data_IF_751878229822
#
_entry.id   IF_751878229822
#
_cell.length_a   1.000
_cell.length_b   1.000
_cell.length_c   1.000
_cell.angle_alpha   90.00
_cell.angle_beta   90.00
_cell.angle_gamma   90.00
#
_symmetry.space_group_name_H-M   'P 1'
#
loop_
_entity.id
_entity.type
_entity.pdbx_description
1 polymer ?
#
# COMPACT_ATOMS: atom_id res chain seq x y z
N UNK A 1 22.11 5.10 23.53
CA UNK A 1 21.26 4.37 22.44
C UNK A 1 19.60 5.26 22.50
N UNK A 2 19.28 5.10 23.28
CA UNK A 2 17.83 5.59 22.94
C UNK A 2 17.91 6.77 22.65
N UNK A 3 18.55 8.10 22.49
CA UNK A 3 18.73 9.77 22.60
C UNK A 3 19.35 9.42 20.92
N UNK A 4 20.22 8.81 20.95
CA UNK A 4 20.65 8.88 19.70
C UNK A 4 19.55 8.51 18.22
N UNK A 5 18.84 7.27 19.01
CA UNK A 5 17.74 6.99 18.10
C UNK A 5 16.41 7.98 17.76
N UNK A 6 16.50 8.66 19.05
CA UNK A 6 15.69 10.49 18.82
C UNK A 6 16.24 11.24 17.97
N UNK A 7 17.53 11.67 17.87
CA UNK A 7 18.13 12.67 16.78
C UNK A 7 17.83 11.69 15.75
N UNK A 8 18.14 10.35 15.39
CA UNK A 8 17.57 10.07 14.15
C UNK A 8 16.56 10.25 13.52
N UNK A 9 15.03 9.63 14.41
CA UNK A 9 13.76 9.95 14.13
C UNK A 9 13.82 11.63 13.51
N UNK A 10 14.09 12.35 14.54
CA UNK A 10 14.21 13.78 14.06
C UNK A 10 14.89 14.08 12.72
N UNK A 11 15.85 13.62 12.27
CA UNK A 11 16.63 13.58 11.30
C UNK A 11 15.74 13.22 10.25
N UNK A 12 15.26 11.92 10.29
CA UNK A 12 13.95 10.86 9.30
C UNK A 12 12.81 12.32 8.99
N UNK A 13 12.12 13.15 10.26
CA UNK A 13 11.13 14.05 9.80
C UNK A 13 11.29 14.56 9.06
N UNK A 14 12.29 15.63 9.78
CA UNK A 14 12.98 16.87 9.48
C UNK A 14 13.83 17.39 8.47
N UNK A 15 14.59 16.49 8.21
CA UNK A 15 15.59 16.70 6.87
C UNK A 15 15.46 15.48 5.85
N UNK A 16 15.09 14.70 6.13
CA UNK A 16 14.76 13.08 5.18
C UNK A 16 13.43 13.59 4.44
N UNK A 17 12.56 13.58 5.33
CA UNK A 17 11.33 13.96 4.75
C UNK A 17 10.73 12.63 4.92
N UNK A 18 11.12 11.75 5.08
CA UNK A 18 10.78 10.30 5.16
C UNK A 18 9.20 9.91 5.54
N UNK A 19 8.29 9.30 5.32
CA UNK A 19 6.99 9.28 5.08
C UNK A 19 6.51 8.93 6.67
N UNK A 20 5.69 9.21 7.63
CA UNK A 20 5.46 8.97 8.46
C UNK A 20 5.01 7.22 8.68
N UNK A 21 4.83 6.31 8.01
CA UNK A 21 5.09 4.82 7.80
C UNK A 21 6.66 4.39 8.32
N UNK A 22 7.53 5.07 7.27
CA UNK A 22 8.78 4.80 7.62
C UNK A 22 9.39 4.79 8.68
N UNK A 23 9.16 6.33 9.36
CA UNK A 23 9.60 6.85 10.65
C UNK A 23 9.11 5.63 11.57
N UNK A 24 7.57 5.29 11.66
CA UNK A 24 7.34 4.43 13.04
C UNK A 24 7.90 3.13 12.46
N UNK A 25 8.14 2.58 11.73
CA UNK A 25 8.48 1.02 11.13
C UNK A 25 9.91 1.45 11.72
N UNK A 26 11.19 2.34 11.19
CA UNK A 26 12.53 2.13 11.59
C UNK A 26 12.17 2.46 13.20
N UNK A 27 11.37 3.19 13.91
CA UNK A 27 11.89 3.35 14.96
C UNK A 27 11.75 2.11 15.83
N UNK A 28 10.04 1.53 15.25
CA UNK A 28 9.92 -0.03 15.70
C UNK A 28 11.11 -0.81 15.81
N UNK A 29 11.93 -0.87 14.33
CA UNK A 29 12.66 -2.06 14.50
C UNK A 29 13.91 -1.52 15.31
N UNK A 30 14.34 -0.66 15.54
CA UNK A 30 15.09 0.04 15.61
C UNK A 30 15.33 0.00 17.52
N UNK A 31 14.08 0.28 17.94
CA UNK A 31 13.73 -0.13 19.69
C UNK A 31 13.84 -1.61 19.65
N UNK A 32 13.87 -2.45 18.87
CA UNK A 32 14.01 -3.93 19.29
C UNK A 32 15.49 -4.13 19.40
N UNK A 33 16.41 -4.06 18.18
CA UNK A 33 18.02 -3.89 18.17
C UNK A 33 17.88 -3.40 19.43
N UNK A 34 17.98 -1.93 19.71
CA UNK A 34 18.82 -1.67 21.08
C UNK A 34 18.30 -2.32 21.92
N UNK A 35 16.91 -2.70 22.50
CA UNK A 35 16.80 -3.78 23.35
C UNK A 35 17.24 -4.96 23.48
N UNK A 36 17.91 -5.60 22.38
CA UNK A 36 18.23 -7.01 21.97
C UNK A 36 19.70 -6.80 22.08
N UNK A 37 20.72 -5.45 22.18
CA UNK A 37 21.93 -5.00 22.10
C UNK A 37 22.23 -4.81 23.65
N UNK A 38 21.47 -4.47 24.42
CA UNK A 38 21.51 -4.07 25.97
C UNK A 38 21.10 -5.42 26.48
N UNK A 39 20.88 -6.74 26.02
CA UNK A 39 20.42 -7.78 26.68
C UNK A 39 22.00 -8.62 26.32
N UNK A 40 22.65 -7.76 25.27
CA UNK A 40 24.45 -8.58 25.13
C UNK A 40 24.82 -7.92 25.77
N UNK A 41 25.01 -6.36 26.96
CA UNK A 41 25.83 -6.06 27.87
C UNK A 41 26.17 -4.80 26.58
N UNK A 42 25.57 -4.33 25.46
CA UNK A 42 26.19 -3.29 24.95
C UNK A 42 25.15 -1.86 25.39
N UNK A 43 25.84 -0.99 25.67
CA UNK A 43 24.81 0.17 26.11
C UNK A 43 25.37 1.61 25.54
N UNK A 44 26.40 1.46 24.85
CA UNK A 44 26.67 2.41 23.81
C UNK A 44 26.87 2.19 22.47
N UNK A 45 26.22 3.13 21.85
CA UNK A 45 26.56 3.03 20.22
C UNK A 45 28.13 2.40 19.48
N UNK A 46 29.07 3.27 20.03
CA UNK A 46 30.23 3.35 19.71
C UNK A 46 31.11 1.70 20.43
N UNK A 47 30.55 0.55 21.14
CA UNK A 47 30.61 -0.57 21.33
C UNK A 47 30.35 -1.50 20.22
N UNK A 48 29.07 -1.13 19.47
CA UNK A 48 27.96 -1.70 18.67
C UNK A 48 29.34 -2.09 17.50
N UNK A 49 29.37 -3.45 16.95
CA UNK A 49 30.40 -4.09 15.86
C UNK A 49 29.62 -4.57 15.01
N UNK A 50 29.70 -5.16 14.07
CA UNK A 50 29.25 -5.91 12.83
C UNK A 50 28.85 -7.76 13.17
N UNK A 51 29.56 -7.78 13.91
CA UNK A 51 29.29 -9.10 14.17
C UNK A 51 28.04 -9.43 15.67
N UNK A 52 27.86 -7.88 16.18
CA UNK A 52 26.66 -8.02 17.18
C UNK A 52 25.33 -7.75 16.42
N UNK A 53 25.44 -6.94 14.99
CA UNK A 53 24.59 -6.87 14.27
C UNK A 53 24.21 -8.13 13.42
N UNK A 54 25.39 -8.86 12.88
CA UNK A 54 24.63 -10.42 11.98
C UNK A 54 24.08 -11.19 13.25
N UNK A 55 24.24 -11.20 14.53
CA UNK A 55 23.75 -11.99 15.53
C UNK A 55 22.69 -11.54 15.82
N UNK A 56 22.07 -10.45 15.60
CA UNK A 56 20.54 -10.36 15.54
C UNK A 56 19.71 -10.71 14.45
N UNK A 57 20.54 -10.16 13.06
CA UNK A 57 19.78 -10.91 12.07
C UNK A 57 19.95 -12.37 11.93
N UNK A 58 20.67 -13.28 12.76
CA UNK A 58 20.72 -14.01 13.05
C UNK A 58 19.69 -14.92 13.47
N UNK A 59 19.39 -13.90 15.09
CA UNK A 59 18.35 -14.37 15.76
C UNK A 59 16.58 -14.45 14.66
N UNK A 60 16.83 -12.86 14.39
CA UNK A 60 15.31 -13.14 13.42
C UNK A 60 14.95 -13.82 13.01
N UNK A 61 16.05 -14.39 12.10
CA UNK A 61 16.16 -15.51 10.77
C UNK A 61 15.56 -17.26 11.66
N UNK A 62 15.97 -17.38 13.00
CA UNK A 62 15.74 -17.98 13.89
C UNK A 62 14.17 -17.72 14.10
N UNK A 63 13.75 -16.72 14.84
CA UNK A 63 12.31 -16.52 15.26
C UNK A 63 11.29 -16.38 13.94
N UNK A 64 11.83 -17.14 12.94
CA UNK A 64 11.22 -17.38 11.60
C UNK A 64 10.57 -15.75 10.69
N UNK A 65 11.24 -14.84 11.04
CA UNK A 65 10.78 -13.55 9.66
C UNK A 65 10.77 -13.62 9.15
N UNK A 66 9.80 -13.10 7.89
CA UNK A 66 10.18 -13.38 6.48
C UNK A 66 11.20 -12.32 6.41
N UNK A 67 11.79 -13.02 5.28
CA UNK A 67 13.01 -12.02 4.45
C UNK A 67 12.82 -10.76 3.98
N UNK A 68 11.89 -10.42 3.57
CA UNK A 68 11.21 -8.85 3.25
C UNK A 68 11.25 -8.18 4.66
N UNK A 69 10.50 -8.94 5.90
CA UNK A 69 10.54 -8.06 7.06
C UNK A 69 12.46 -8.06 7.55
N UNK A 70 12.88 -8.89 7.23
CA UNK A 70 14.31 -8.74 7.85
C UNK A 70 14.97 -7.53 7.22
N UNK A 71 14.91 -7.79 5.40
CA UNK A 71 15.44 -6.57 5.00
C UNK A 71 15.15 -5.31 5.62
N UNK A 72 13.99 -5.09 5.68
CA UNK A 72 13.38 -3.54 6.31
C UNK A 72 14.04 -3.11 7.45
N UNK A 73 14.25 -4.51 8.63
CA UNK A 73 15.29 -4.32 9.86
C UNK A 73 16.46 -4.12 9.37
N UNK A 74 17.31 -4.54 8.25
CA UNK A 74 18.53 -4.25 8.24
C UNK A 74 18.82 -3.15 6.85
N UNK A 75 18.01 -2.14 6.69
CA UNK A 75 17.43 -0.96 5.85
C UNK A 75 17.19 0.05 7.02
N UNK A 76 16.85 0.14 7.87
CA UNK A 76 16.73 0.74 9.21
C UNK A 76 18.26 0.63 10.18
N UNK A 77 18.90 -0.26 10.00
CA UNK A 77 19.90 -0.47 11.29
C UNK A 77 20.84 0.41 10.29
N UNK A 78 21.15 0.11 8.89
CA UNK A 78 22.51 1.05 8.07
C UNK A 78 21.93 2.47 7.79
N UNK A 79 20.73 2.39 7.82
CA UNK A 79 20.26 3.94 7.51
C UNK A 79 20.42 4.41 9.33
N UNK A 80 20.55 4.19 10.35
CA UNK A 80 21.03 4.49 11.79
C UNK A 80 21.77 4.47 11.94
N UNK A 81 22.68 3.80 11.54
CA UNK A 81 24.60 3.80 12.07
C UNK A 81 24.86 4.46 10.99
N UNK A 82 24.70 4.58 9.52
CA UNK A 82 24.62 5.88 8.94
C UNK A 82 24.86 6.95 9.39
N UNK A 83 24.02 7.44 9.58
CA UNK A 83 23.67 8.60 10.40
C UNK A 83 24.53 9.02 11.14
N UNK A 84 24.79 8.11 12.30
CA UNK A 84 25.90 8.19 13.49
C UNK A 84 26.82 8.06 13.10
N UNK A 85 27.57 7.96 12.10
CA UNK A 85 28.56 8.01 11.16
C UNK A 85 28.65 9.14 10.60
N UNK A 86 27.94 9.95 10.70
CA UNK A 86 27.97 10.80 9.43
C UNK A 86 27.94 12.30 10.33
N UNK A 87 26.94 11.82 11.04
CA UNK A 87 27.50 13.21 12.63
C UNK A 87 28.70 12.98 13.61
N UNK A 88 29.73 11.92 13.32
CA UNK A 88 30.71 12.25 13.93
C UNK A 88 30.77 11.17 15.36
N UNK A 89 29.25 10.98 15.65
CA UNK A 89 29.22 10.20 16.50
C UNK A 89 29.98 8.38 16.78
N UNK A 90 29.74 8.06 15.75
CA UNK A 90 30.71 6.79 15.65
C UNK A 90 31.86 6.85 14.89
N UNK A 91 33.23 5.85 14.84
CA UNK A 91 34.32 5.99 13.81
C UNK A 91 34.18 5.18 12.83
N UNK A 92 33.51 4.29 13.25
CA UNK A 92 32.81 3.27 12.11
C UNK A 92 31.63 3.06 11.71
N UNK A 93 30.70 2.42 10.50
CA UNK A 93 29.70 2.14 10.22
C UNK A 93 29.85 0.57 10.58
N UNK A 94 28.87 0.27 11.73
CA UNK A 94 28.65 -1.28 12.09
C UNK A 94 27.83 -1.76 11.07
N UNK A 95 26.95 -1.07 10.58
CA UNK A 95 25.77 -1.93 9.41
C UNK A 95 26.28 -1.97 8.16
N UNK A 96 27.65 -1.18 7.82
CA UNK A 96 28.06 -1.00 6.47
C UNK A 96 27.75 -2.57 5.34
N UNK A 97 28.57 -3.12 6.00
CA UNK A 97 28.62 -4.90 5.06
C UNK A 97 27.24 -5.74 5.40
N UNK A 98 26.35 -5.06 6.14
CA UNK A 98 25.05 -6.21 6.42
C UNK A 98 24.32 -6.40 4.82
N UNK A 99 24.28 -7.18 4.76
CA UNK A 99 23.30 -7.76 3.44
C UNK A 99 22.05 -8.40 3.43
N UNK A 100 20.86 -7.54 3.14
CA UNK A 100 19.95 -8.50 3.38
C UNK A 100 19.54 -9.52 2.93
N UNK A 101 18.53 -10.41 2.73
CA UNK A 101 18.54 -11.82 2.26
C UNK A 101 17.69 -12.11 0.78
N UNK A 102 17.92 -12.36 0.37
CA UNK A 102 16.99 -12.72 -1.46
C UNK A 102 15.92 -12.86 -0.98
N UNK A 103 15.16 -11.84 -1.11
CA UNK A 103 13.64 -12.02 -1.30
C UNK A 103 13.35 -12.05 -2.98
N UNK A 104 12.68 -14.06 -2.98
CA UNK A 104 11.90 -13.86 -4.34
C UNK A 104 11.33 -13.02 -4.84
N UNK A 105 10.59 -12.22 -5.33
CA UNK A 105 9.96 -11.57 -6.03
C UNK A 105 8.54 -12.16 -6.74
N UNK A 106 7.96 -12.85 -5.99
CA UNK A 106 6.62 -13.91 -6.34
C UNK A 106 5.56 -12.67 -6.99
N UNK A 107 5.14 -13.47 -8.28
CA UNK A 107 4.47 -12.66 -8.63
C UNK A 107 2.86 -12.46 -7.80
N UNK A 108 2.53 -10.78 -8.02
CA UNK A 108 1.25 -10.69 -7.24
C UNK A 108 0.55 -11.45 -7.16
N UNK A 109 -0.02 -11.69 -6.29
CA UNK A 109 -1.65 -12.72 -6.56
C UNK A 109 -2.64 -11.30 -7.29
N UNK A 110 -3.41 -12.01 -7.55
CA UNK A 110 -4.45 -11.39 -8.93
C UNK A 110 -5.91 -12.03 -8.65
N UNK A 111 -7.00 -11.34 -8.71
CA UNK A 111 -7.95 -12.26 -9.16
C UNK A 111 -8.11 -12.06 -10.53
N UNK A 112 -8.69 -13.31 -11.52
CA UNK A 112 -9.20 -13.51 -12.33
C UNK A 112 -10.63 -12.27 -12.86
N UNK A 113 -10.95 -11.55 -14.11
CA UNK A 113 -12.16 -10.59 -14.10
C UNK A 113 -13.22 -11.62 -13.63
N UNK A 114 -13.46 -12.92 -13.97
CA UNK A 114 -14.56 -13.48 -13.42
C UNK A 114 -14.79 -13.36 -11.55
N UNK A 115 -13.43 -14.01 -11.20
CA UNK A 115 -13.85 -13.55 -9.66
C UNK A 115 -13.80 -12.61 -9.30
N UNK A 116 -13.54 -11.55 -9.69
CA UNK A 116 -13.39 -9.45 -9.75
C UNK A 116 -15.09 -9.13 -9.62
N UNK A 117 -15.85 -9.94 -10.85
CA UNK A 117 -16.83 -9.48 -11.62
C UNK A 117 -18.31 -10.44 -10.42
N UNK A 118 -17.36 -11.43 -10.01
CA UNK A 118 -18.63 -12.62 -9.30
C UNK A 118 -18.66 -11.59 -8.07
N UNK A 119 -16.97 -11.21 -6.82
CA UNK A 119 -17.13 -10.73 -5.80
C UNK A 119 -18.07 -9.48 -5.93
N UNK A 120 -18.27 -8.30 -7.12
CA UNK A 120 -18.60 -7.23 -6.91
C UNK A 120 -20.20 -7.88 -6.80
N UNK A 121 -20.87 -8.68 -7.65
CA UNK A 121 -22.30 -8.86 -7.66
C UNK A 121 -22.61 -9.38 -6.14
N UNK A 122 -21.85 -9.71 -5.21
CA UNK A 122 -22.35 -10.07 -3.79
C UNK A 122 -22.33 -8.82 -3.11
N UNK A 123 -22.08 -7.93 -3.61
CA UNK A 123 -22.87 -6.32 -2.78
C UNK A 123 -23.99 -5.79 -3.38
N UNK A 124 -25.29 -5.49 -2.58
CA UNK A 124 -26.39 -5.42 -2.50
C UNK A 124 -26.45 -3.94 -2.34
N UNK A 125 -27.61 -3.11 -2.45
CA UNK A 125 -28.02 -2.06 -2.71
C UNK A 125 -29.82 -1.32 -1.39
N UNK A 126 -29.57 -2.63 -0.66
CA UNK A 126 -30.54 -2.84 0.10
C UNK A 126 -30.76 -2.70 1.44
N UNK A 127 -29.27 -1.78 1.82
CA UNK A 127 -29.40 -1.18 3.09
C UNK A 127 -28.05 -0.21 2.66
N UNK A 128 -28.25 1.03 3.57
CA UNK A 128 -27.24 1.83 3.93
C UNK A 128 -25.95 1.66 3.30
N UNK A 129 -25.72 0.21 4.53
CA UNK A 129 -24.10 -0.64 4.47
C UNK A 129 -23.68 -1.06 3.10
N UNK A 130 -25.03 -1.99 2.59
CA UNK A 130 -24.65 -2.62 1.17
C UNK A 130 -24.43 -1.44 0.05
N UNK A 131 -24.92 -0.48 0.18
CA UNK A 131 -24.75 0.93 -0.75
C UNK A 131 -23.20 1.43 -0.68
N UNK A 132 -22.78 1.64 0.77
CA UNK A 132 -21.46 2.07 1.09
C UNK A 132 -20.32 0.53 0.29
N UNK A 133 -20.43 0.02 0.94
CA UNK A 133 -19.59 -1.42 0.47
C UNK A 133 -19.73 -1.73 -0.76
N UNK A 134 -20.42 -1.43 -1.65
CA UNK A 134 -20.77 -1.60 -2.93
C UNK A 134 -20.11 -0.40 -3.77
N UNK A 135 -19.85 0.86 -3.05
CA UNK A 135 -19.78 2.23 -3.99
C UNK A 135 -17.92 2.11 -3.42
N UNK A 136 -17.60 1.80 -2.40
CA UNK A 136 -16.47 1.63 -2.09
C UNK A 136 -15.35 0.03 -2.78
N UNK A 137 -16.42 -0.90 -2.89
CA UNK A 137 -15.34 -2.04 -3.98
C UNK A 137 -15.88 -1.91 -5.23
N UNK A 138 -16.06 -1.32 -5.92
CA UNK A 138 -16.40 -0.86 -7.27
C UNK A 138 -15.58 0.36 -7.70
N UNK A 139 -15.35 1.25 -7.07
CA UNK A 139 -14.26 2.44 -7.32
C UNK A 139 -13.04 1.75 -7.40
N UNK A 140 -12.76 1.14 -5.85
CA UNK A 140 -11.35 0.68 -5.34
C UNK A 140 -10.94 -0.35 -6.84
N UNK A 141 -12.19 -0.77 -7.23
CA UNK A 141 -11.10 -1.71 -8.48
C UNK A 141 -11.26 -0.74 -10.31
N UNK A 142 -12.32 0.16 -9.93
CA UNK A 142 -12.08 1.12 -11.48
C UNK A 142 -11.25 2.10 -11.26
N UNK A 143 -10.54 2.40 -10.14
CA UNK A 143 -9.30 3.70 -10.09
C UNK A 143 -8.08 2.84 -9.60
N UNK A 144 -7.79 1.47 -9.29
CA UNK A 144 -6.62 0.30 -8.67
C UNK A 144 -6.35 1.47 -7.57
N UNK A 145 -6.65 2.41 -6.55
CA UNK A 145 -6.20 3.45 -6.21
C UNK A 145 -5.83 2.74 -4.58
N UNK A 146 -5.15 3.16 -3.65
CA UNK A 146 -4.76 2.57 -2.26
C UNK A 146 -5.70 2.37 -1.28
N UNK A 147 -6.35 1.63 -0.61
CA UNK A 147 -7.03 1.81 0.98
C UNK A 147 -6.93 2.95 1.08
N UNK A 148 -5.55 3.64 1.97
CA UNK A 148 -5.19 4.74 2.58
C UNK A 148 -6.12 6.00 1.76
N UNK A 149 -5.95 6.13 0.36
CA UNK A 149 -6.76 7.23 -0.33
C UNK A 149 -7.68 7.13 -0.69
N UNK A 150 -8.46 5.87 -0.65
CA UNK A 150 -10.08 5.53 -0.53
C UNK A 150 -10.59 5.46 0.54
N UNK A 151 -10.53 5.01 1.42
CA UNK A 151 -10.90 5.79 3.16
C UNK A 151 -10.96 7.21 3.36
N UNK A 152 -9.65 8.13 2.83
CA UNK A 152 -9.23 9.30 2.91
C UNK A 152 -10.02 10.27 2.43
N UNK A 153 -10.90 9.30 1.11
CA UNK A 153 -11.57 10.33 0.09
C UNK A 153 -12.48 11.47 1.13
N UNK A 154 -12.55 12.73 -0.01
CA UNK A 154 -13.68 13.98 1.09
C UNK A 154 -14.47 13.70 -0.38
N UNK A 155 -15.90 15.08 0.36
CA UNK A 155 -16.58 14.47 -0.79
C UNK A 155 -16.63 15.67 -1.71
N UNK A 156 -15.60 16.35 -1.44
CA UNK A 156 -15.06 17.52 -2.46
C UNK A 156 -14.10 16.93 -3.60
N UNK A 157 -13.66 16.12 -3.31
CA UNK A 157 -12.68 14.77 -4.24
C UNK A 157 -13.25 14.11 -4.95
N UNK A 158 -14.62 14.45 -5.38
CA UNK A 158 -15.26 13.66 -5.82
C UNK A 158 -16.17 14.33 -6.96
N UNK A 159 -16.09 14.25 -8.56
CA UNK A 159 -16.71 14.83 -9.91
C UNK A 159 -17.43 13.54 -10.27
N UNK A 160 -18.76 13.49 -9.58
CA UNK A 160 -19.96 12.77 -10.14
C UNK A 160 -20.16 13.11 -11.86
N UNK A 161 -20.17 14.44 -12.19
CA UNK A 161 -20.31 14.71 -13.42
C UNK A 161 -19.27 14.39 -14.56
N UNK A 162 -18.16 14.65 -14.12
CA UNK A 162 -17.19 14.46 -15.03
C UNK A 162 -16.26 12.86 -15.23
N UNK A 163 -17.23 12.56 -13.42
CA UNK A 163 -16.29 11.09 -13.57
C UNK A 163 -15.08 10.79 -13.07
N UNK A 164 -14.44 11.54 -12.31
CA UNK A 164 -12.93 11.51 -11.68
C UNK A 164 -13.18 11.73 -10.29
N UNK A 165 -11.60 11.41 -9.57
CA UNK A 165 -11.58 11.45 -8.44
C UNK A 165 -10.11 12.45 -8.50
N UNK A 166 -10.12 12.63 -7.13
CA UNK A 166 -8.93 13.70 -6.99
C UNK A 166 -8.15 12.96 -5.56
N UNK A 167 -7.13 12.30 -5.93
CA UNK A 167 -6.73 11.17 -5.30
C UNK A 167 -5.48 12.26 -4.24
N UNK A 168 -4.96 12.33 -3.15
CA UNK A 168 -3.89 12.84 -2.25
C UNK A 168 -3.22 12.06 -1.82
N UNK A 169 -1.56 12.06 -2.00
CA UNK A 169 -0.87 10.86 -1.11
C UNK A 169 0.41 11.56 -1.11
N UNK A 170 0.91 11.64 -0.06
CA UNK A 170 2.03 12.20 0.64
C UNK A 170 2.42 13.37 -0.05
N UNK A 171 1.20 14.69 -0.29
CA UNK A 171 2.36 15.92 -0.56
C UNK A 171 1.37 15.57 -2.65
N UNK A 172 1.96 14.49 -2.68
CA UNK A 172 0.90 14.61 -4.29
C UNK A 172 0.03 14.38 -4.78
N UNK A 173 -0.83 14.65 -5.91
CA UNK A 173 -1.93 14.86 -6.11
C UNK A 173 -2.36 14.22 -7.45
N UNK A 174 -3.08 13.61 -7.62
CA UNK A 174 -3.50 12.84 -9.44
C UNK A 174 -5.10 12.73 -9.18
N UNK A 175 -5.24 13.08 -10.61
CA UNK A 175 -7.23 12.71 -10.97
C UNK A 175 -6.84 11.48 -11.62
N UNK A 176 -7.94 10.53 -10.99
CA UNK A 176 -8.40 9.38 -11.49
C UNK A 176 -9.40 9.42 -12.19
N UNK A 177 -9.90 8.69 -13.11
CA UNK A 177 -11.19 8.75 -13.51
C UNK A 177 -11.79 7.17 -13.63
N UNK A 178 -13.16 7.20 -13.38
CA UNK A 178 -14.05 6.10 -12.86
C UNK A 178 -15.09 6.11 -13.76
N UNK A 179 -15.28 4.50 -14.03
CA UNK A 179 -16.44 4.59 -14.94
C UNK A 179 -17.61 4.47 -14.71
N UNK A 180 -18.11 4.54 -15.08
CA UNK A 180 -20.17 4.52 -15.24
C UNK A 180 -20.60 3.74 -14.26
N UNK A 181 -20.01 2.09 -14.13
CA UNK A 181 -21.01 0.99 -12.92
C UNK A 181 -20.33 1.93 -11.52
N UNK A 182 -18.87 2.18 -11.51
CA UNK A 182 -18.74 2.90 -10.05
C UNK A 182 -19.35 4.18 -10.24
N UNK A 183 -19.30 4.91 -10.83
CA UNK A 183 -20.08 6.11 -10.29
C UNK A 183 -21.94 6.50 -10.35
N UNK A 184 -22.77 5.10 -11.23
CA UNK A 184 -23.71 5.10 -10.40
C UNK A 184 -23.74 3.89 -8.91
N UNK A 185 -23.23 3.43 -8.65
CA UNK A 185 -22.70 2.85 -7.51
C UNK A 185 -22.59 3.90 -6.07
N UNK A 186 -21.61 5.19 -6.43
CA UNK A 186 -21.22 5.97 -5.57
C UNK A 186 -22.47 7.12 -5.24
N UNK A 187 -23.04 7.10 -6.44
CA UNK A 187 -24.09 8.23 -6.95
C UNK A 187 -25.26 7.57 -5.72
N UNK A 188 -26.14 6.58 -5.80
CA UNK A 188 -26.82 5.33 -4.67
C UNK A 188 -26.54 5.45 -3.59
N UNK A 189 -25.10 5.37 -2.91
CA UNK A 189 -24.42 5.38 -1.87
C UNK A 189 -24.93 6.92 -1.53
N UNK A 190 -24.33 8.19 -1.77
CA UNK A 190 -24.62 9.48 -1.80
C UNK A 190 -26.15 9.81 -1.14
N UNK A 191 -27.01 8.88 -1.83
CA UNK A 191 -28.39 9.18 -1.97
C UNK A 191 -29.11 8.51 -0.93
N UNK A 192 -28.81 7.40 -0.93
CA UNK A 192 -29.93 6.57 -0.19
C UNK A 192 -28.75 5.85 1.29
N UNK A 193 -27.19 5.68 1.42
CA UNK A 193 -26.92 5.04 2.05
C UNK A 193 -25.97 6.07 2.99
N UNK A 194 -25.22 7.05 2.98
CA UNK A 194 -24.11 8.05 3.55
C UNK A 194 -24.98 8.78 4.70
N UNK A 195 -26.26 9.34 4.56
CA UNK A 195 -26.96 10.11 5.72
C UNK A 195 -27.48 9.12 6.92
N UNK A 196 -27.66 8.02 6.60
CA UNK A 196 -27.97 6.95 7.68
C UNK A 196 -26.56 6.85 8.45
N UNK A 197 -25.41 6.80 8.13
CA UNK A 197 -24.08 6.93 9.26
C UNK A 197 -24.18 8.96 9.35
N UNK A 198 -24.49 9.60 8.98
CA UNK A 198 -24.21 10.96 9.44
C UNK A 198 -24.69 11.29 10.92
N UNK A 199 -23.93 11.36 11.79
CA UNK A 199 -24.09 11.61 12.94
C UNK A 199 -23.77 13.54 13.24
N UNK A 200 -22.65 13.57 12.77
CA UNK A 200 -21.89 14.71 13.05
C UNK A 200 -21.72 15.24 11.32
N UNK A 201 -21.91 16.51 10.92
CA UNK A 201 -21.29 16.70 10.18
C UNK A 201 -19.51 16.69 9.85
N UNK A 202 -19.42 16.18 8.27
CA UNK A 202 -17.91 15.79 8.05
C UNK A 202 -18.27 15.41 6.51
N UNK A 203 -16.38 16.16 5.90
CA UNK A 203 -16.50 15.89 4.44
C UNK A 203 -16.38 14.52 4.28
N UNK A 204 -15.64 13.92 5.05
CA UNK A 204 -15.23 12.40 4.59
C UNK A 204 -16.42 11.44 4.15
N UNK A 205 -15.98 11.15 2.65
CA UNK A 205 -16.86 10.40 2.04
C UNK A 205 -17.35 9.06 2.43
N UNK A 206 -16.21 8.06 2.94
CA UNK A 206 -16.85 6.88 3.07
C UNK A 206 -17.04 6.98 5.09
N UNK A 207 -17.52 6.44 5.41
CA UNK A 207 -18.11 6.81 7.13
C UNK A 207 -18.68 4.85 7.68
N UNK A 208 -18.13 4.68 8.61
CA UNK A 208 -18.44 3.05 8.83
C UNK A 208 -20.17 3.23 10.51
N UNK A 209 -20.06 2.05 10.54
CA UNK A 209 -21.56 2.42 11.12
C UNK A 209 -21.73 3.39 12.07
N UNK A 210 -20.73 3.23 12.90
CA UNK A 210 -20.01 4.45 13.85
C UNK A 210 -20.49 6.29 13.15
N UNK A 211 -20.81 6.16 12.25
CA UNK A 211 -20.60 7.64 11.91
C UNK A 211 -19.17 8.21 11.64
N UNK A 212 -18.33 7.66 11.50
CA UNK A 212 -16.66 7.82 12.08
C UNK A 212 -15.94 7.48 10.69
N UNK A 213 -14.91 8.16 10.03
CA UNK A 213 -14.34 7.76 9.01
C UNK A 213 -13.84 6.07 8.82
N UNK A 214 -14.40 5.05 7.57
CA UNK A 214 -13.76 3.88 7.24
C UNK A 214 -12.29 3.86 7.59
N UNK A 215 -11.91 3.07 8.23
CA UNK A 215 -10.84 2.40 8.53
C UNK A 215 -10.34 1.67 8.07
N UNK A 216 -8.82 1.26 7.86
CA UNK A 216 -8.43 0.16 6.92
C UNK A 216 -8.70 -0.82 7.65
N UNK A 217 -8.92 -1.31 8.47
CA UNK A 217 -9.29 -2.53 9.12
C UNK A 217 -10.49 -3.37 8.98
N UNK A 218 -11.80 -1.54 8.95
CA UNK A 218 -13.29 -2.02 9.13
C UNK A 218 -13.14 -2.18 7.81
N UNK A 219 -12.65 -2.07 6.45
CA UNK A 219 -12.87 -1.94 4.83
C UNK A 219 -12.32 -3.51 4.45
N UNK A 220 -11.11 -4.01 5.31
CA UNK A 220 -10.34 -5.43 5.41
C UNK A 220 -11.66 -6.32 5.36
N UNK A 221 -12.19 -6.31 6.57
CA UNK A 221 -13.42 -6.96 7.22
C UNK A 221 -14.22 -7.12 6.16
N UNK A 222 -14.76 -5.64 5.71
CA UNK A 222 -15.75 -5.90 4.43
C UNK A 222 -15.18 -6.28 3.35
N UNK A 223 -14.05 -6.30 3.10
CA UNK A 223 -13.32 -7.09 1.35
C UNK A 223 -13.79 -8.71 1.88
N UNK A 224 -13.16 -9.17 2.63
CA UNK A 224 -13.12 -10.36 3.38
C UNK A 224 -14.64 -10.85 3.55
N UNK A 225 -15.43 -10.30 4.10
CA UNK A 225 -17.04 -10.97 4.03
C UNK A 225 -17.54 -11.01 2.80
N UNK A 226 -17.25 -9.82 1.64
CA UNK A 226 -17.53 -10.10 0.11
C UNK A 226 -16.76 -11.35 -0.24
N UNK A 227 -15.91 -11.87 -0.55
CA UNK A 227 -15.19 -12.49 -0.50
C UNK A 227 -15.54 -14.22 -0.39
N UNK A 228 -15.70 -14.49 1.17
CA UNK A 228 -16.28 -15.06 1.55
C UNK A 228 -17.92 -15.75 0.63
N UNK A 229 -18.35 -14.69 0.72
CA UNK A 229 -19.57 -15.07 0.37
C UNK A 229 -19.64 -15.43 -1.45
N UNK A 230 -18.63 -14.70 -2.07
CA UNK A 230 -18.21 -15.27 -3.64
C UNK A 230 -17.40 -16.54 -3.87
N UNK A 231 -17.46 -17.61 -2.39
CA UNK A 231 -16.39 -18.42 -2.51
C UNK A 231 -14.84 -18.80 -2.49
N UNK A 232 -14.79 -17.32 -3.02
CA UNK A 232 -13.32 -17.26 -3.21
C UNK A 232 -12.06 -17.57 -2.25
N UNK A 233 -11.37 -18.31 -2.24
CA UNK A 233 -10.44 -19.25 -1.35
C UNK A 233 -9.53 -18.57 -0.92
N UNK A 234 -8.91 -17.67 -1.93
CA UNK A 234 -7.49 -17.09 -2.31
C UNK A 234 -7.82 -15.75 -0.58
N UNK A 235 -6.89 -16.04 -0.15
CA UNK A 235 -6.05 -14.77 0.93
C UNK A 235 -6.78 -13.08 0.46
N UNK A 236 -7.70 -12.74 -0.05
CA UNK A 236 -7.90 -11.42 -0.60
C UNK A 236 -7.34 -10.58 0.43
N UNK A 237 -6.77 -9.43 -0.08
CA UNK A 237 -6.35 -8.71 0.19
C UNK A 237 -6.50 -7.21 -0.11
N UNK A 238 -6.66 -5.71 0.03
CA UNK A 238 -6.54 -4.63 -0.69
C UNK A 238 -5.97 -4.40 -2.15
N UNK A 239 -4.66 -5.09 -1.48
CA UNK A 239 -3.44 -5.11 -2.23
C UNK A 239 -3.84 -5.84 -3.37
N UNK A 240 -4.13 -6.96 -3.51
CA UNK A 240 -4.31 -7.66 -4.77
C UNK A 240 -5.31 -7.58 -5.42
N UNK A 241 -6.46 -6.37 -4.92
CA UNK A 241 -7.46 -5.52 -5.74
C UNK A 241 -7.29 -4.82 -7.03
N UNK A 242 -6.10 -3.96 -6.25
CA UNK A 242 -5.18 -2.99 -7.07
C UNK A 242 -4.20 -3.66 -7.91
N UNK A 243 -3.83 -4.75 -8.02
CA UNK A 243 -2.77 -5.69 -8.54
C UNK A 243 -3.51 -6.53 -9.78
N UNK A 244 -4.86 -6.42 -9.35
CA UNK A 244 -6.11 -7.37 -10.35
C UNK A 244 -6.60 -6.14 -11.18
N UNK A 245 -6.80 -4.70 -10.71
CA UNK A 245 -7.01 -3.87 -11.61
C UNK A 245 -6.01 -3.13 -12.51
N UNK A 246 -4.73 -3.11 -12.08
CA UNK A 246 -3.88 -2.84 -12.89
C UNK A 246 -2.86 -4.30 -14.01
N UNK A 247 -3.54 -5.36 -13.52
CA UNK A 247 -3.03 -6.65 -14.36
C UNK A 247 -4.14 -6.78 -15.58
N UNK A 248 -5.79 -6.19 -15.18
CA UNK A 248 -6.82 -6.42 -16.47
C UNK A 248 -6.55 -5.17 -17.29
N UNK A 249 -6.22 -4.32 -16.61
CA UNK A 249 -5.43 -2.75 -17.56
C UNK A 249 -4.40 -3.30 -18.79
N UNK A 250 -3.59 -4.19 -18.33
CA UNK A 250 -2.61 -4.52 -18.99
C UNK A 250 -2.99 -5.48 -19.69
N UNK A 251 -4.17 -6.08 -19.51
CA UNK A 251 -4.61 -7.16 -20.45
C UNK A 251 -5.59 -6.78 -21.56
N UNK A 252 -5.96 -5.55 -20.90
CA UNK A 252 -6.85 -4.74 -21.80
C UNK A 252 -6.46 -4.12 -22.97
N UNK A 253 -4.76 -3.92 -22.95
CA UNK A 253 -3.94 -3.21 -24.11
C UNK A 253 -3.41 -1.97 -23.38
N UNK A 254 -3.21 -1.37 -21.91
CA UNK A 254 -3.48 -0.69 -21.55
C UNK A 254 -1.65 -0.17 -21.86
N UNK A 255 -1.15 0.73 -21.81
CA UNK A 255 0.82 1.23 -22.06
C UNK A 255 0.92 0.93 -20.16
N UNK A 256 1.74 0.51 -19.91
CA UNK A 256 2.58 0.47 -18.55
C UNK A 256 2.58 1.51 -18.33
N UNK A 257 2.96 2.78 -19.02
CA UNK A 257 2.92 4.38 -18.68
C UNK A 257 1.73 4.97 -17.68
N UNK A 258 0.73 4.41 -18.33
CA UNK A 258 -0.45 4.95 -18.08
C UNK A 258 -1.13 4.08 -16.88
N UNK A 259 -0.73 2.78 -16.95
CA UNK A 259 -0.94 1.87 -15.23
C UNK A 259 -0.10 2.72 -14.27
N UNK A 260 1.05 3.41 -14.56
CA UNK A 260 2.39 3.96 -14.06
C UNK A 260 1.16 5.56 -12.98
N UNK A 261 1.09 6.07 -13.84
CA UNK A 261 -0.02 7.11 -13.65
C UNK A 261 -0.77 7.33 -13.20
N UNK A 262 -2.18 6.22 -13.15
CA UNK A 262 -3.11 6.16 -12.93
C UNK A 262 -2.96 5.40 -11.18
N UNK A 263 -2.14 4.62 -10.97
CA UNK A 263 -1.65 3.69 -9.44
C UNK A 263 -0.48 5.00 -8.99
N UNK A 264 0.04 5.70 -9.46
CA UNK A 264 0.52 6.76 -9.16
C UNK A 264 1.85 6.08 -8.34
N UNK A 265 2.69 5.44 -9.26
CA UNK A 265 3.88 4.69 -9.32
C UNK A 265 4.85 5.31 -8.90
N UNK A 266 5.85 5.89 -8.49
CA UNK A 266 7.06 6.87 -8.46
C UNK A 266 8.16 6.79 -10.04
N UNK A 267 8.20 5.47 -10.33
CA UNK A 267 8.52 4.75 -11.36
C UNK A 267 7.79 3.50 -12.08
N UNK A 268 8.56 3.68 -13.20
CA UNK A 268 7.88 2.46 -14.13
C UNK A 268 8.30 1.15 -13.93
N UNK A 269 9.36 1.11 -13.53
CA UNK A 269 10.34 -0.28 -12.75
C UNK A 269 9.02 -1.10 -11.92
N UNK A 270 7.56 -0.33 -10.91
CA UNK A 270 6.88 -1.01 -10.36
C UNK A 270 5.66 -1.55 -11.30
N UNK A 271 5.46 -0.64 -12.17
CA UNK A 271 4.18 -0.94 -13.00
C UNK A 271 4.82 -2.11 -14.28
N UNK A 272 6.47 -2.32 -14.63
CA UNK A 272 6.43 -3.58 -15.63
C UNK A 272 5.91 -5.01 -15.23
N UNK A 273 5.59 -5.16 -13.67
CA UNK A 273 5.42 -6.41 -12.73
C UNK A 273 4.11 -6.93 -13.52
N UNK A 274 3.08 -5.95 -14.23
CA UNK A 274 2.50 -6.48 -15.31
C UNK A 274 2.23 -6.28 -16.72
N UNK A 275 3.84 -5.95 -17.33
CA UNK A 275 3.86 -6.38 -18.62
C UNK A 275 3.67 -7.76 -19.27
N UNK A 276 3.88 -8.36 -18.51
CA UNK A 276 3.29 -10.16 -18.79
C UNK A 276 1.81 -10.73 -18.65
N UNK A 277 0.89 -9.89 -18.34
CA UNK A 277 -0.58 -10.05 -18.65
C UNK A 277 -0.87 -8.96 -20.24
N UNK A 278 -0.09 -7.90 -20.77
CA UNK A 278 -0.32 -7.32 -22.24
C UNK A 278 -0.10 -8.20 -23.47
N UNK A 279 -1.34 -8.40 -24.12
CA UNK A 279 -1.67 -8.98 -25.46
C UNK A 279 0.22 -8.60 -26.06
N UNK A 280 0.14 -10.56 -26.53
CA UNK A 280 1.64 -10.60 -27.56
C UNK A 280 1.78 -9.06 -28.48
N UNK A 281 3.01 -8.93 -28.88
CA UNK A 281 3.44 -7.98 -29.57
C UNK A 281 2.92 -7.95 -31.21
N UNK A 282 2.79 -9.40 -31.54
CA UNK A 282 2.41 -10.09 -32.92
C UNK A 282 0.43 -9.35 -32.99
N UNK A 283 -0.04 -9.50 -31.60
CA UNK A 283 -1.46 -9.27 -32.01
C UNK A 283 -1.55 -7.80 -32.12
N UNK A 284 -0.67 -6.61 -31.57
CA UNK A 284 -1.27 -5.65 -31.62
C UNK A 284 -0.31 -5.09 -33.13
N UNK A 285 0.76 -5.44 -33.55
CA UNK A 285 1.12 -5.52 -34.69
C UNK A 285 -0.02 -5.21 -35.43
N UNK A 286 -0.74 -6.25 -35.96
CA UNK A 286 -1.63 -7.00 -36.94
C UNK A 286 -2.65 -6.02 -36.66
N UNK A 287 -3.38 -4.82 -35.38
CA UNK A 287 -4.44 -4.03 -35.90
C UNK A 287 -3.56 -2.52 -35.92
N UNK A 288 -2.25 -2.59 -35.54
CA UNK A 288 -1.92 -0.92 -35.78
C UNK A 288 -0.70 -1.12 -37.10
N UNK A 289 -0.43 -1.92 -37.84
CA UNK A 289 0.55 -1.97 -38.85
C UNK A 289 -0.40 -2.05 -39.68
N UNK A 290 -0.03 -1.01 -41.47
CA UNK A 290 -0.51 -1.02 -42.65
C UNK A 290 -0.77 -2.53 -43.34
N UNK A 291 0.12 -3.06 -42.88
CA UNK A 291 0.00 -4.47 -43.23
C UNK A 291 0.56 -5.53 -42.51
N UNK A 292 -0.17 -5.41 -41.51
CA UNK A 292 -0.46 -6.40 -40.26
C UNK A 292 -1.70 -7.64 -40.43
#
# INVERSE_FOLDING_TARGET
MEEELRYFVAYLENIRKASHNTVMSYHSDLTKMIAYLHGQGMDSVSAVRTTHLNSYVLLLEKDGMAAATISRYIASMKGFFEYLFREHMIEEDPAFTLKPPKVEKKQPGILTIQEMEHLLAQTTEDTPKGCRDKAMLKLLYATGMRVSELISLRMEDVNLRFGWILCRDEGRERMIPFGEKAGKALLVYLERGRDAFLKKDTETLFLNCSGAPMSRQGFWKVLKGYAARAGIEKDITPRMFRHSCAAHMAAGGARMHMIQELLGYSDLTAAQIYAGFQPEVKNEYSKVHPRG
#
